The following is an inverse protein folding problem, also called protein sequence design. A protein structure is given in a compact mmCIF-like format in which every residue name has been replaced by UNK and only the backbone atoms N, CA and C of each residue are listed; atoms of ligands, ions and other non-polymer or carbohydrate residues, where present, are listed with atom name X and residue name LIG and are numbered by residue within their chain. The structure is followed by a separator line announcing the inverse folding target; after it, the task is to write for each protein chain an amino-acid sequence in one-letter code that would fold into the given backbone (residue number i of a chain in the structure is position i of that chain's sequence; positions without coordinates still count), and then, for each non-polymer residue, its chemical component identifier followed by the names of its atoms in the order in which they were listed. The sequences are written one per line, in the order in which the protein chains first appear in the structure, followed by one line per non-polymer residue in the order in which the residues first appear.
data_IF_528141701348
#
_entry.id   IF_528141701348
#
_cell.length_a   1.000
_cell.length_b   1.000
_cell.length_c   1.000
_cell.angle_alpha   90.00
_cell.angle_beta   90.00
_cell.angle_gamma   90.00
#
_symmetry.space_group_name_H-M   'P 1'
#
loop_
_entity.id
_entity.type
_entity.pdbx_description
1 polymer ?
#
# COMPACT_ATOMS: atom_id res chain seq x y z
N UNK A 1 -17.57 6.54 -6.84
CA UNK A 1 -16.62 6.81 -6.00
C UNK A 1 -15.55 5.88 -6.81
N UNK A 2 -15.68 5.15 -7.71
CA UNK A 2 -15.16 4.42 -9.06
C UNK A 2 -15.59 5.34 -10.11
N UNK A 3 -16.30 6.05 -10.40
CA UNK A 3 -17.05 6.97 -11.16
C UNK A 3 -16.46 7.69 -11.99
N UNK A 4 -15.22 8.29 -10.74
CA UNK A 4 -14.03 9.52 -11.39
C UNK A 4 -13.52 8.66 -12.67
N UNK A 5 -13.39 9.00 -13.78
CA UNK A 5 -13.09 9.13 -14.95
C UNK A 5 -11.88 8.52 -14.94
N UNK A 6 -10.63 9.35 -14.10
CA UNK A 6 -9.14 9.02 -13.84
C UNK A 6 -9.00 7.44 -13.41
N UNK A 7 -9.70 6.99 -12.57
CA UNK A 7 -9.91 5.72 -12.39
C UNK A 7 -10.57 4.70 -12.88
N UNK A 8 -11.59 4.98 -14.12
CA UNK A 8 -11.94 3.83 -14.60
C UNK A 8 -11.28 3.04 -15.28
N UNK A 9 -12.19 1.88 -15.46
CA UNK A 9 -10.65 1.00 -16.16
C UNK A 9 -9.43 0.32 -15.30
N UNK A 10 -9.81 0.28 -13.62
CA UNK A 10 -8.48 -0.25 -13.12
C UNK A 10 -8.35 -1.67 -13.35
N UNK A 11 -7.29 -2.48 -13.44
CA UNK A 11 -7.57 -3.89 -13.42
C UNK A 11 -7.16 -4.24 -12.36
N UNK A 12 -8.27 -4.89 -11.64
CA UNK A 12 -8.65 -5.20 -10.44
C UNK A 12 -8.29 -7.07 -10.11
N UNK A 13 -7.88 -7.63 -11.45
CA UNK A 13 -7.49 -8.79 -11.16
C UNK A 13 -6.01 -9.51 -10.37
N UNK A 14 -5.49 -8.83 -10.27
CA UNK A 14 -4.34 -9.05 -9.10
C UNK A 14 -5.07 -9.29 -7.66
N UNK A 15 -4.48 -10.82 -7.52
CA UNK A 15 -4.32 -10.96 -5.92
C UNK A 15 -3.86 -10.57 -5.26
N UNK A 16 -4.86 -10.67 -3.86
CA UNK A 16 -3.97 -9.86 -2.57
C UNK A 16 -3.86 -10.85 -1.65
N UNK A 17 -4.84 -11.87 -1.48
CA UNK A 17 -5.15 -12.87 -0.61
C UNK A 17 -5.54 -14.22 -1.21
N UNK A 18 -5.22 -15.20 -0.89
CA UNK A 18 -5.77 -16.42 -1.36
C UNK A 18 -5.81 -17.18 -0.15
N UNK A 19 -7.09 -17.90 -0.24
CA UNK A 19 -7.55 -18.99 0.58
C UNK A 19 -7.51 -20.33 -0.10
N UNK A 20 -6.58 -21.30 0.23
CA UNK A 20 -6.15 -22.17 -0.58
C UNK A 20 -7.27 -23.33 -0.22
N UNK A 21 -8.35 -23.16 0.96
CA UNK A 21 -9.35 -24.17 1.39
C UNK A 21 -10.56 -23.81 0.94
N UNK A 22 -10.52 -22.57 0.75
CA UNK A 22 -11.91 -22.22 0.06
C UNK A 22 -11.74 -22.01 -1.89
N UNK A 23 -10.21 -22.07 -2.08
CA UNK A 23 -9.96 -21.95 -3.41
C UNK A 23 -10.42 -20.00 -3.83
N UNK A 24 -10.64 -19.07 -2.53
CA UNK A 24 -11.28 -18.42 -2.87
C UNK A 24 -10.22 -16.98 -3.04
N UNK A 25 -10.49 -16.10 -3.47
CA UNK A 25 -9.27 -14.94 -4.20
C UNK A 25 -9.75 -13.61 -3.91
N UNK A 26 -8.88 -12.93 -2.96
CA UNK A 26 -9.29 -11.84 -2.74
C UNK A 26 -8.54 -10.14 -3.39
N UNK A 27 -8.98 -9.28 -4.24
CA UNK A 27 -8.15 -8.87 -5.43
C UNK A 27 -7.24 -7.72 -4.13
N UNK A 28 -6.30 -7.51 -4.89
CA UNK A 28 -4.97 -6.63 -4.16
C UNK A 28 -5.90 -5.46 -3.71
N UNK A 29 -6.02 -4.80 -4.44
CA UNK A 29 -6.79 -3.15 -4.92
C UNK A 29 -7.49 -3.18 -3.50
N UNK A 30 -8.44 -4.33 -3.27
CA UNK A 30 -9.62 -4.11 -2.43
C UNK A 30 -8.71 -4.13 -0.59
N UNK A 31 -7.51 -5.33 -0.85
CA UNK A 31 -6.98 -5.72 0.49
C UNK A 31 -6.54 -4.28 0.95
N UNK A 32 -5.59 -3.51 -0.26
CA UNK A 32 -4.51 -2.28 0.13
C UNK A 32 -5.57 -1.14 0.64
N UNK A 33 -6.97 -1.32 -0.06
CA UNK A 33 -8.05 0.01 0.48
C UNK A 33 -8.65 -0.34 1.98
N UNK A 34 -8.69 -1.68 2.52
CA UNK A 34 -9.21 -2.08 3.57
C UNK A 34 -8.31 -2.31 4.79
N UNK A 35 -6.78 -2.31 4.38
CA UNK A 35 -5.93 -2.07 5.45
C UNK A 35 -5.61 -0.27 5.07
N UNK A 36 -5.67 0.54 4.50
CA UNK A 36 -5.69 1.98 4.95
C UNK A 36 -7.18 2.25 5.49
N UNK A 37 -8.07 1.81 5.23
CA UNK A 37 -9.39 1.94 5.90
C UNK A 37 -9.19 1.56 7.64
N UNK A 38 -8.59 0.05 7.80
CA UNK A 38 -8.28 -0.07 9.01
C UNK A 38 -6.84 0.63 9.67
N UNK A 39 -5.76 0.67 9.14
CA UNK A 39 -5.41 1.89 9.67
C UNK A 39 -5.82 3.02 10.27
N UNK A 40 -6.59 3.73 9.91
CA UNK A 40 -7.63 5.21 9.98
C UNK A 40 -8.04 4.84 11.67
N UNK A 41 -8.47 3.63 11.53
CA UNK A 41 -9.45 2.98 12.88
C UNK A 41 -8.17 3.10 14.00
N UNK A 42 -7.29 2.42 13.31
CA UNK A 42 -5.91 2.44 14.48
C UNK A 42 -5.66 3.82 15.17
N UNK A 43 -5.25 4.90 14.26
CA UNK A 43 -5.23 5.91 14.48
C UNK A 43 -6.14 6.75 15.07
N UNK A 44 -7.67 6.59 14.73
CA UNK A 44 -8.51 7.03 15.71
C UNK A 44 -8.58 6.56 17.31
N UNK A 45 -8.71 5.21 17.31
CA UNK A 45 -9.20 4.48 18.40
C UNK A 45 -7.96 3.77 19.05
N UNK A 46 -6.82 3.26 18.59
CA UNK A 46 -5.64 2.34 19.16
C UNK A 46 -4.78 3.37 19.59
N UNK A 47 -4.18 4.58 19.33
CA UNK A 47 -3.09 5.29 19.29
C UNK A 47 -3.24 6.56 20.39
N UNK A 48 -2.66 6.60 21.33
CA UNK A 48 -2.85 7.81 22.23
C UNK A 48 -3.17 9.00 21.42
N UNK A 49 -2.91 10.17 21.90
CA UNK A 49 -2.77 11.66 21.86
C UNK A 49 -1.18 11.89 21.28
N UNK A 50 -0.54 11.73 22.78
CA UNK A 50 0.96 11.60 21.73
C UNK A 50 1.66 11.10 21.28
N UNK A 51 0.80 9.53 20.67
CA UNK A 51 1.69 8.74 19.82
C UNK A 51 1.02 9.32 18.43
N UNK A 52 0.10 10.10 17.63
CA UNK A 52 -0.21 11.07 16.44
C UNK A 52 0.26 11.99 16.85
N UNK A 53 0.99 12.75 18.09
CA UNK A 53 1.41 14.07 17.89
C UNK A 53 2.98 13.88 17.47
N UNK A 54 3.68 12.88 17.83
CA UNK A 54 4.39 11.93 17.40
C UNK A 54 5.03 11.69 16.12
N UNK A 55 4.18 11.44 15.87
CA UNK A 55 4.16 10.85 14.25
C UNK A 55 3.90 12.30 13.46
N UNK A 56 2.90 13.16 13.91
CA UNK A 56 2.89 14.04 13.38
C UNK A 56 3.92 15.66 13.48
N UNK A 57 4.74 15.52 14.12
CA UNK A 57 5.81 16.24 14.63
C UNK A 57 7.05 15.91 13.18
N UNK A 58 6.87 14.32 13.60
CA UNK A 58 7.86 13.43 13.22
C UNK A 58 8.03 13.98 11.72
N UNK A 59 6.70 13.81 11.09
CA UNK A 59 6.38 14.59 9.89
C UNK A 59 6.74 15.94 9.13
N UNK A 60 6.61 16.70 10.43
CA UNK A 60 6.39 18.18 10.37
C UNK A 60 5.06 18.22 9.33
N UNK A 61 4.09 17.80 10.02
CA UNK A 61 3.00 18.20 9.13
C UNK A 61 1.41 18.13 10.03
N UNK A 62 0.50 18.93 9.98
CA UNK A 62 -0.50 19.19 11.05
C UNK A 62 -1.07 17.61 11.37
N UNK A 63 -2.32 17.45 12.35
CA UNK A 63 -2.47 15.82 12.92
C UNK A 63 -2.92 14.97 11.76
N UNK A 64 -4.13 16.01 11.43
CA UNK A 64 -5.06 15.59 9.86
C UNK A 64 -4.45 14.87 8.83
N UNK A 65 -3.21 15.47 8.65
CA UNK A 65 -2.31 15.23 7.22
C UNK A 65 -2.01 14.01 7.90
N UNK A 66 -0.86 13.73 8.92
CA UNK A 66 -0.31 12.80 9.31
C UNK A 66 -0.98 11.75 9.05
N UNK A 67 -2.84 11.59 9.37
CA UNK A 67 -3.74 10.61 9.65
C UNK A 67 -4.11 10.18 7.93
N UNK A 68 -4.02 11.22 7.32
CA UNK A 68 -4.08 10.78 5.94
C UNK A 68 -3.04 9.65 5.09
N UNK A 69 -2.07 10.31 5.60
CA UNK A 69 -0.37 9.79 5.36
C UNK A 69 0.08 8.49 5.92
N UNK A 70 -0.74 8.31 6.80
CA UNK A 70 -0.63 7.01 7.64
C UNK A 70 -1.66 6.20 7.15
N UNK A 71 -2.35 6.20 6.59
CA UNK A 71 -3.51 5.60 6.27
C UNK A 71 -2.95 5.00 4.39
N UNK A 72 -2.21 6.16 3.89
CA UNK A 72 -1.68 5.94 2.61
C UNK A 72 -0.85 4.88 2.56
N UNK A 73 0.42 5.06 3.83
CA UNK A 73 1.43 4.44 3.68
C UNK A 73 1.03 3.19 4.01
N UNK A 74 0.29 2.82 5.06
CA UNK A 74 -0.62 1.67 5.58
C UNK A 74 -0.97 1.13 3.66
N UNK A 75 -1.47 1.61 3.09
CA UNK A 75 -2.22 0.79 2.49
C UNK A 75 -1.24 0.14 0.73
N UNK A 76 -0.11 1.11 1.04
CA UNK A 76 0.51 0.96 0.22
C UNK A 76 1.68 -0.18 0.35
N UNK A 77 1.17 -1.36 1.88
CA UNK A 77 2.21 -2.02 2.56
C UNK A 77 2.65 -3.15 1.12
N UNK A 78 1.54 -3.60 0.28
CA UNK A 78 1.48 -4.86 -0.69
C UNK A 78 1.70 -4.54 -1.98
N UNK A 79 1.95 -3.43 -1.99
CA UNK A 79 1.75 -2.81 -3.44
C UNK A 79 3.50 -3.90 -4.51
N UNK A 80 4.18 -4.36 -3.82
CA UNK A 80 5.35 -5.28 -4.26
C UNK A 80 4.27 -6.05 -4.75
N UNK A 81 2.96 -7.01 -4.70
CA UNK A 81 2.02 -8.08 -4.98
C UNK A 81 1.92 -7.91 -6.24
N UNK A 82 1.85 -6.28 -6.85
CA UNK A 82 1.76 -6.31 -8.20
C UNK A 82 3.52 -6.53 -8.96
N UNK A 83 3.40 -7.30 -8.94
CA UNK A 83 4.44 -8.04 -9.97
C UNK A 83 4.60 -8.96 -10.12
N UNK A 84 5.39 -9.41 -11.77
CA UNK A 84 4.69 -11.05 -12.39
C UNK A 84 5.03 -12.01 -11.33
N UNK A 85 6.44 -12.03 -10.79
CA UNK A 85 6.77 -13.14 -10.03
C UNK A 85 5.59 -13.80 -8.76
N UNK A 86 5.33 -12.62 -7.87
CA UNK A 86 4.89 -12.66 -7.00
C UNK A 86 3.04 -13.39 -7.30
N UNK A 87 2.58 -12.91 -8.58
CA UNK A 87 1.30 -13.00 -8.69
C UNK A 87 1.31 -14.93 -9.95
N UNK A 88 2.71 -15.16 -10.30
CA UNK A 88 2.82 -16.37 -11.02
C UNK A 88 2.78 -17.64 -10.04
N UNK A 89 3.46 -17.09 -8.65
CA UNK A 89 3.76 -18.24 -8.08
C UNK A 89 2.22 -19.04 -7.32
N UNK A 90 0.97 -18.64 -8.08
CA UNK A 90 0.29 -19.64 -6.97
C UNK A 90 -1.05 -19.80 -8.00
N UNK A 91 -1.85 -20.43 -7.40
CA UNK A 91 -3.16 -21.07 -8.08
C UNK A 91 -3.74 -20.05 -9.12
N UNK A 92 -4.07 -18.62 -8.33
CA UNK A 92 -4.79 -17.59 -8.83
C UNK A 92 -4.30 -17.16 -10.28
N UNK A 93 -3.31 -17.43 -10.73
CA UNK A 93 -2.47 -16.75 -11.64
C UNK A 93 -3.68 -16.32 -13.07
N UNK A 94 -4.17 -17.68 -13.62
CA UNK A 94 -5.09 -17.66 -14.28
C UNK A 94 -6.32 -16.32 -14.18
N UNK A 95 -6.88 -16.33 -13.31
CA UNK A 95 -7.71 -15.20 -13.07
C UNK A 95 -6.67 -13.94 -13.30
N UNK A 96 -5.60 -13.44 -13.36
CA UNK A 96 -4.78 -11.84 -13.48
C UNK A 96 -5.24 -12.41 -15.27
N UNK A 97 -5.08 -11.03 -15.47
CA UNK A 97 -5.99 -10.49 -16.83
C UNK A 97 -4.59 -10.96 -18.05
N UNK A 98 -5.45 -11.26 -19.27
CA UNK A 98 -4.70 -11.36 -20.08
C UNK A 98 -3.21 -10.70 -20.44
N UNK A 99 -3.80 -9.35 -20.57
CA UNK A 99 -2.76 -8.30 -20.66
C UNK A 99 -1.69 -8.12 -19.86
N UNK A 100 -1.48 -8.23 -18.37
CA UNK A 100 -0.74 -8.81 -17.32
C UNK A 100 0.03 -10.03 -17.72
N UNK A 101 -0.66 -10.75 -17.88
CA UNK A 101 -0.13 -11.78 -18.01
C UNK A 101 1.08 -11.79 -19.25
N UNK A 102 0.77 -11.19 -20.14
CA UNK A 102 1.61 -11.79 -21.47
C UNK A 102 2.55 -10.45 -21.08
N UNK A 103 2.32 -9.29 -20.30
CA UNK A 103 3.66 -8.31 -20.18
C UNK A 103 4.89 -8.68 -19.51
N UNK A 104 5.76 -9.55 -19.84
CA UNK A 104 6.99 -10.26 -19.35
C UNK A 104 8.06 -9.78 -19.64
N UNK A 105 8.66 -9.07 -18.21
CA UNK A 105 9.55 -8.71 -18.12
C UNK A 105 11.27 -9.32 -18.30
N UNK A 106 11.07 -10.92 -18.22
CA UNK A 106 11.66 -11.70 -17.17
C UNK A 106 11.21 -12.42 -16.37
N UNK A 107 12.01 -13.18 -15.75
CA UNK A 107 11.71 -13.84 -14.39
C UNK A 107 12.54 -13.26 -13.34
N UNK A 108 12.48 -12.85 -12.26
CA UNK A 108 13.66 -12.71 -11.19
C UNK A 108 12.84 -13.01 -10.06
N UNK A 109 13.23 -13.97 -8.86
CA UNK A 109 12.74 -14.11 -7.65
C UNK A 109 12.32 -12.68 -6.74
N UNK A 110 11.50 -12.17 -6.08
CA UNK A 110 11.80 -11.48 -5.11
C UNK A 110 10.62 -11.32 -4.19
N UNK A 111 11.31 -11.20 -2.80
CA UNK A 111 9.63 -11.52 -1.86
C UNK A 111 8.98 -10.34 -1.77
N UNK A 112 7.84 -9.79 -2.10
CA UNK A 112 6.70 -8.82 -2.15
C UNK A 112 7.26 -7.70 -1.17
N UNK A 113 7.47 -7.65 0.05
CA UNK A 113 8.13 -6.45 0.59
C UNK A 113 9.40 -6.12 0.40
N UNK A 114 10.14 -6.85 -0.07
CA UNK A 114 11.44 -5.76 -1.09
C UNK A 114 10.83 -5.21 -2.48
N UNK A 115 9.83 -5.91 -3.04
CA UNK A 115 9.12 -5.52 -4.32
C UNK A 115 8.14 -4.51 -3.73
N UNK A 116 7.41 -4.30 -2.91
CA UNK A 116 7.39 -3.22 -2.04
C UNK A 116 8.03 -2.07 -1.95
N UNK A 117 9.06 -1.92 -1.25
CA UNK A 117 9.92 -1.08 -1.21
C UNK A 117 10.55 -0.06 -2.24
N UNK A 118 11.15 -1.44 -2.94
CA UNK A 118 11.70 -0.85 -4.52
C UNK A 118 10.39 0.04 -5.48
N UNK A 119 9.54 -0.97 -5.95
CA UNK A 119 8.42 -0.37 -6.81
C UNK A 119 7.57 0.99 -6.12
N UNK A 120 7.75 0.97 -4.78
CA UNK A 120 7.67 2.15 -4.18
C UNK A 120 8.46 3.93 -4.24
N UNK A 121 9.92 3.29 -4.33
CA UNK A 121 11.06 4.32 -4.23
C UNK A 121 10.81 5.10 -5.38
N UNK A 122 10.03 4.85 -6.96
CA UNK A 122 10.19 5.48 -7.60
C UNK A 122 9.21 6.59 -8.15
N UNK A 123 7.70 5.92 -7.22
CA UNK A 123 6.74 6.64 -7.53
C UNK A 123 6.76 7.80 -6.28
N UNK A 124 6.98 7.69 -5.62
CA UNK A 124 6.87 8.09 -4.35
C UNK A 124 8.28 9.94 -4.68
N UNK A 125 8.89 9.58 -5.48
CA UNK A 125 9.87 10.54 -5.82
C UNK A 125 8.81 11.21 -6.84
N UNK A 126 8.53 10.32 -8.07
CA UNK A 126 7.62 10.99 -9.03
C UNK A 126 6.40 11.77 -8.23
N UNK A 127 6.11 11.52 -7.08
CA UNK A 127 5.21 11.97 -5.90
C UNK A 127 5.60 13.68 -5.57
N UNK A 128 7.18 13.76 -5.73
CA UNK A 128 7.69 14.76 -5.51
C UNK A 128 8.25 14.76 -3.76
N UNK A 129 8.57 13.25 -2.92
CA UNK A 129 8.91 13.23 -2.25
C UNK A 129 11.01 12.97 -2.01
N UNK A 130 11.60 13.71 -0.91
CA UNK A 130 12.61 13.42 -1.55
C UNK A 130 13.39 12.31 -0.96
N UNK A 131 14.36 11.25 -2.08
CA UNK A 131 14.96 10.23 -2.22
C UNK A 131 16.10 10.44 -2.42
N UNK A 132 16.83 11.51 -2.01
CA UNK A 132 18.54 11.37 -2.04
C UNK A 132 19.59 10.71 -1.11
N UNK A 133 18.77 10.80 0.23
CA UNK A 133 19.67 10.34 0.99
C UNK A 133 18.55 9.38 1.66
N UNK A 134 19.68 8.22 2.56
CA UNK A 134 18.86 6.97 3.21
C UNK A 134 18.46 7.38 4.36
N UNK A 135 18.24 8.69 5.48
CA UNK A 135 17.38 9.22 5.99
C UNK A 135 16.06 10.10 5.09
N UNK A 136 15.89 10.58 4.10
CA UNK A 136 15.01 11.18 3.45
C UNK A 136 13.61 10.68 3.47
N UNK A 137 12.47 11.04 3.45
CA UNK A 137 11.14 10.58 3.61
C UNK A 137 11.05 10.09 2.63
N UNK A 138 11.19 9.80 1.54
CA UNK A 138 10.84 8.83 0.55
C UNK A 138 11.35 7.49 0.92
N UNK A 139 12.85 7.63 1.02
CA UNK A 139 13.45 6.46 1.73
C UNK A 139 13.12 5.75 2.85
N UNK A 140 12.68 6.00 3.68
CA UNK A 140 12.02 6.15 4.79
C UNK A 140 10.64 5.27 4.90
N UNK A 141 9.92 5.71 3.94
CA UNK A 141 8.72 5.47 3.37
C UNK A 141 8.64 3.86 2.83
N UNK A 142 9.36 3.99 1.96
CA UNK A 142 9.68 2.62 1.00
C UNK A 142 10.57 1.83 2.27
N UNK A 143 11.12 2.15 3.26
CA UNK A 143 11.77 1.06 4.37
C UNK A 143 10.59 0.56 4.94
N UNK A 144 9.50 1.45 5.64
CA UNK A 144 8.22 1.46 6.16
C UNK A 144 7.85 0.20 5.40
N UNK A 145 7.45 0.16 3.80
CA UNK A 145 6.45 -0.43 2.80
C UNK A 145 7.07 -2.16 3.19
N UNK A 146 9.27 -1.68 3.04
CA UNK A 146 9.41 -3.52 2.68
C UNK A 146 9.60 -4.10 4.73
N UNK A 147 9.14 -3.02 5.69
CA UNK A 147 9.18 -3.44 6.81
C UNK A 147 7.91 -4.53 7.45
N UNK A 148 6.77 -4.32 6.99
CA UNK A 148 5.83 -4.97 7.17
C UNK A 148 5.39 -6.02 7.67
N UNK A 149 6.27 -6.56 7.70
CA UNK A 149 6.66 -8.29 8.21
C UNK A 149 7.64 -8.50 9.33
N UNK A 150 7.84 -6.64 10.39
CA UNK A 150 8.28 -6.61 11.56
C UNK A 150 9.78 -6.95 11.48
N UNK A 151 10.54 -6.87 10.26
CA UNK A 151 12.14 -6.72 9.83
C UNK A 151 12.31 -5.59 9.21
N UNK A 152 12.81 -4.43 10.19
CA UNK A 152 13.48 -3.34 8.80
C UNK A 152 14.27 -4.12 8.32
N UNK A 153 13.79 -3.65 6.54
CA UNK A 153 15.48 -3.97 5.61
C UNK A 153 15.79 -2.26 5.42
N UNK A 154 17.14 -2.51 5.56
CA UNK A 154 17.52 -1.35 4.29
C UNK A 154 17.56 -1.52 3.02
N UNK A 155 17.03 -0.40 2.28
CA UNK A 155 17.23 -0.10 0.91
C UNK A 155 18.82 0.42 0.85
N UNK A 156 19.10 -0.83 -0.05
CA UNK A 156 20.56 -0.57 -0.59
C UNK A 156 20.25 0.07 -2.20
N UNK A 157 20.63 1.34 -2.16
CA UNK A 157 21.10 2.75 -3.32
C UNK A 157 21.57 2.56 -4.10
N UNK A 158 23.04 1.73 -3.91
CA UNK A 158 23.82 1.16 -4.78
C UNK A 158 23.58 -0.11 -5.81
N UNK A 159 23.76 0.94 -7.25
CA UNK A 159 24.01 -0.27 -8.33
C UNK A 159 22.94 -0.24 -9.30
N UNK A 160 23.49 -0.19 -10.40
CA UNK A 160 22.99 -0.12 -11.74
C UNK A 160 22.22 -1.76 -11.93
N UNK A 161 23.30 -2.50 -11.79
CA UNK A 161 23.27 -4.23 -11.77
C UNK A 161 21.89 -4.63 -10.70
N UNK A 162 21.84 -3.79 -9.65
CA UNK A 162 20.34 -4.47 -9.19
C UNK A 162 19.11 -3.50 -9.30
N UNK A 163 19.08 -2.53 -9.81
CA UNK A 163 18.22 -1.71 -10.67
C UNK A 163 17.70 -2.79 -11.38
N UNK A 164 18.38 -3.49 -12.26
CA UNK A 164 18.10 -4.22 -13.20
C UNK A 164 17.54 -5.46 -12.87
N UNK A 165 17.87 -6.17 -12.25
CA UNK A 165 17.45 -7.08 -11.53
C UNK A 165 16.28 -6.82 -10.63
N UNK A 166 16.32 -5.96 -9.82
CA UNK A 166 14.55 -5.34 -9.57
C UNK A 166 13.56 -5.12 -10.70
N UNK A 167 13.97 -4.22 -11.78
CA UNK A 167 12.98 -3.95 -12.84
C UNK A 167 12.54 -5.72 -13.46
N UNK A 168 13.10 -6.61 -13.39
CA UNK A 168 12.51 -8.14 -14.20
C UNK A 168 12.28 -8.59 -13.09
N UNK A 169 12.56 -8.29 -11.95
CA UNK A 169 11.16 -9.05 -10.20
C UNK A 169 9.88 -7.96 -10.89
N UNK A 170 10.10 -6.79 -11.03
CA UNK A 170 8.91 -6.22 -11.20
C UNK A 170 7.44 -6.23 -12.39
N UNK A 171 8.09 -6.93 -13.51
CA UNK A 171 7.19 -7.07 -14.51
C UNK A 171 7.32 -5.60 -15.58
N UNK A 172 6.99 -5.88 -16.63
CA UNK A 172 7.27 -4.70 -17.51
C UNK A 172 6.13 -3.42 -17.82
N UNK A 173 6.38 -2.63 -18.68
CA UNK A 173 5.51 -1.45 -18.42
C UNK A 173 3.91 -1.44 -18.16
N UNK A 174 3.12 -2.62 -18.19
CA UNK A 174 1.75 -2.66 -17.77
C UNK A 174 1.68 -3.03 -16.50
N UNK A 175 2.64 -3.79 -15.78
CA UNK A 175 2.59 -4.38 -14.08
C UNK A 175 3.04 -2.50 -13.84
N UNK A 176 3.91 -1.83 -14.21
CA UNK A 176 4.57 -0.38 -14.06
C UNK A 176 3.25 0.89 -13.55
N UNK A 177 2.91 0.46 -14.79
CA UNK A 177 1.33 1.28 -14.81
C UNK A 177 0.28 1.17 -13.95
N UNK A 178 0.07 -0.28 -14.05
CA UNK A 178 -1.15 -0.87 -12.54
C UNK A 178 -0.61 -0.25 -11.65
N UNK A 179 0.83 -0.65 -11.32
CA UNK A 179 1.04 0.51 -9.78
C UNK A 179 1.22 2.05 -9.64
N UNK A 180 1.26 2.48 -11.02
CA UNK A 180 1.16 3.95 -10.67
C UNK A 180 -0.38 4.56 -10.73
N UNK A 181 -1.60 3.19 -11.26
CA UNK A 181 -2.84 3.88 -10.95
C UNK A 181 -3.42 3.28 -9.38
N UNK A 182 -2.71 2.23 -8.78
CA UNK A 182 -2.86 1.88 -7.40
C UNK A 182 -2.71 2.82 -6.68
N UNK A 183 -0.91 3.31 -6.58
CA UNK A 183 -0.85 4.49 -6.09
C UNK A 183 -1.87 5.84 -5.75
N UNK A 184 -2.20 6.20 -7.11
CA UNK A 184 -2.66 7.57 -7.50
C UNK A 184 -3.79 7.10 -6.85
N UNK A 185 -4.63 6.18 -6.93
CA UNK A 185 -5.89 5.84 -5.99
C UNK A 185 -5.89 5.85 -4.94
N UNK A 186 -5.15 5.12 -4.35
CA UNK A 186 -5.03 5.41 -2.56
C UNK A 186 -4.66 6.57 -2.33
N UNK A 187 -3.44 6.99 -2.79
CA UNK A 187 -3.41 9.17 -2.40
C UNK A 187 -4.61 9.87 -2.48
N UNK A 188 -5.22 9.50 -3.30
CA UNK A 188 -6.39 10.09 -3.24
C UNK A 188 -7.36 9.45 -2.38
N UNK A 189 -8.21 8.48 -2.71
CA UNK A 189 -8.71 8.30 -1.30
C UNK A 189 -8.43 8.38 -0.20
N UNK A 190 -7.61 8.40 0.18
CA UNK A 190 -6.92 8.55 1.43
C UNK A 190 -6.72 10.34 1.56
N UNK A 191 -6.74 10.85 0.93
CA UNK A 191 -6.56 12.00 0.72
C UNK A 191 -4.75 13.01 1.43
N UNK A 192 -4.11 12.05 1.08
CA UNK A 192 -2.69 12.19 1.12
C UNK A 192 -1.90 13.28 0.34
N UNK A 193 -2.49 14.32 0.18
CA UNK A 193 -1.27 14.92 -0.61
C UNK A 193 -0.84 16.28 -0.46
N UNK A 194 -0.71 15.78 0.99
CA UNK A 194 1.08 16.79 1.38
C UNK A 194 2.03 15.53 1.07
N UNK A 195 3.34 16.18 0.97
CA UNK A 195 4.27 15.34 0.74
C UNK A 195 5.32 16.04 1.84
N UNK A 196 5.13 15.04 3.31
CA UNK A 196 6.34 15.64 4.38
C UNK A 196 8.06 15.69 4.30
N UNK A 197 7.91 16.76 4.60
CA UNK A 197 9.42 17.37 4.58
C UNK A 197 10.09 16.13 5.44
N UNK A 198 10.10 15.54 6.15
CA UNK A 198 10.88 14.86 6.66
C UNK A 198 10.34 13.83 7.60
N UNK A 199 10.89 12.39 7.96
CA UNK A 199 10.66 11.53 8.19
C UNK A 199 11.31 11.42 9.67
N UNK A 200 11.22 11.29 10.51
CA UNK A 200 11.74 10.70 12.31
C UNK A 200 11.71 9.36 11.96
N UNK A 201 12.80 8.34 12.68
CA UNK A 201 13.18 7.24 13.25
C UNK A 201 11.64 6.81 13.96
N UNK A 202 10.92 7.23 14.99
CA UNK A 202 10.38 7.38 16.11
C UNK A 202 8.93 6.90 15.55
N UNK A 203 8.50 8.32 14.74
CA UNK A 203 7.54 8.16 13.87
C UNK A 203 7.71 6.87 12.85
N UNK A 204 8.70 6.45 11.98
CA UNK A 204 9.00 5.73 11.28
C UNK A 204 8.56 3.75 11.43
N UNK A 205 8.64 3.88 13.10
CA UNK A 205 8.65 2.70 13.80
C UNK A 205 7.14 2.45 14.23
N UNK A 206 6.66 3.53 14.72
CA UNK A 206 4.94 3.97 14.78
C UNK A 206 4.05 3.27 13.62
N UNK A 207 4.36 4.14 12.77
CA UNK A 207 3.74 4.30 11.26
C UNK A 207 3.74 2.53 10.76
N UNK A 208 5.25 1.95 11.10
CA UNK A 208 5.15 0.36 10.53
C UNK A 208 3.78 -0.57 11.59
N UNK A 209 4.32 0.10 12.95
CA UNK A 209 2.89 -0.84 14.12
C UNK A 209 1.88 -0.47 13.60
N UNK A 210 1.38 0.66 12.89
CA UNK A 210 -0.02 0.82 12.53
C UNK A 210 0.20 -0.26 11.24
N UNK A 211 1.09 -0.19 10.33
CA UNK A 211 0.62 -0.98 9.47
C UNK A 211 0.50 -2.39 9.18
N UNK A 212 1.52 -3.04 10.20
CA UNK A 212 1.29 -4.27 10.43
C UNK A 212 -0.14 -4.62 11.19
N UNK A 213 -0.83 -3.94 12.05
CA UNK A 213 -1.91 -4.20 12.73
C UNK A 213 -2.80 -4.04 11.91
N UNK A 214 -3.15 -3.14 10.96
CA UNK A 214 -3.66 -3.06 10.05
C UNK A 214 -3.94 -3.90 9.07
N UNK A 215 -2.82 -4.77 8.47
CA UNK A 215 -2.56 -5.46 7.28
C UNK A 215 -2.95 -6.89 8.35
N UNK A 216 -2.74 -7.29 9.47
CA UNK A 216 -3.35 -8.33 10.61
C UNK A 216 -4.71 -8.47 10.26
N UNK A 217 -5.41 -7.48 11.03
CA UNK A 217 -6.75 -7.16 11.27
C UNK A 217 -7.95 -7.18 9.80
N UNK A 218 -7.25 -6.57 9.03
CA UNK A 218 -7.72 -6.69 7.58
C UNK A 218 -7.82 -7.90 6.94
N UNK A 219 -6.56 -9.01 7.47
CA UNK A 219 -6.34 -10.28 6.83
C UNK A 219 -7.08 -11.65 7.19
N UNK A 220 -8.26 -10.71 8.67
CA UNK A 220 -8.41 -12.09 9.42
C UNK A 220 -9.67 -12.89 8.06
N UNK A 221 -10.23 -14.22 8.57
CA UNK A 221 -10.84 -14.86 7.81
C UNK A 221 -12.12 -14.63 7.33
N UNK A 222 -12.74 -13.75 8.81
CA UNK A 222 -14.40 -13.57 8.23
C UNK A 222 -14.61 -12.44 7.19
N UNK A 223 -13.59 -11.75 7.04
CA UNK A 223 -13.40 -10.16 6.08
C UNK A 223 -12.98 -10.89 4.96
N UNK A 224 -12.82 -12.35 4.42
CA UNK A 224 -12.11 -12.74 3.12
C UNK A 224 -12.99 -13.61 2.33
N UNK A 225 -14.25 -14.17 3.70
CA UNK A 225 -15.25 -15.49 3.22
C UNK A 225 -16.45 -14.80 2.45
N UNK A 226 -16.47 -13.47 2.39
CA UNK A 226 -17.74 -13.05 2.22
C UNK A 226 -17.51 -12.59 0.57
N UNK A 227 -17.70 -13.51 -0.33
CA UNK A 227 -17.72 -12.72 -1.80
C UNK A 227 -18.48 -11.52 -2.24
N UNK A 228 -17.64 -11.20 -2.50
CA UNK A 228 -17.63 -9.54 -2.63
C UNK A 228 -16.52 -8.66 -3.80
N UNK A 229 -17.37 -7.98 -4.99
CA UNK A 229 -17.15 -7.11 -5.78
C UNK A 229 -16.37 -6.10 -5.07
N UNK A 230 -16.37 -5.47 -4.03
CA UNK A 230 -15.97 -4.11 -3.69
C UNK A 230 -15.30 -4.96 -2.07
N UNK A 231 -14.45 -3.74 -1.42
CA UNK A 231 -13.94 -2.90 -0.10
C UNK A 231 -14.98 -2.62 0.84
N UNK A 232 -15.10 -3.57 2.14
CA UNK A 232 -16.05 -3.71 2.32
C UNK A 232 -15.89 -2.74 3.80
N UNK A 233 -15.54 -2.17 4.14
CA UNK A 233 -14.75 -1.31 5.50
C UNK A 233 -15.15 0.18 4.77
N UNK A 234 -14.21 0.11 3.01
CA UNK A 234 -14.72 1.25 2.69
C UNK A 234 -16.21 1.45 2.81
N UNK A 235 -17.31 0.33 2.67
CA UNK A 235 -18.66 0.95 2.17
C UNK A 235 -19.26 1.12 3.07
N UNK A 236 -19.06 1.04 4.53
CA UNK A 236 -19.61 1.64 5.85
C UNK A 236 -19.33 3.19 5.92
N UNK A 237 -18.97 4.01 5.23
CA UNK A 237 -19.00 5.68 5.42
C UNK A 237 -18.18 5.79 6.42
N UNK A 238 -16.92 5.12 6.96
CA UNK A 238 -16.05 4.89 8.00
C UNK A 238 -14.84 6.45 7.21
N UNK A 239 -14.62 6.62 5.92
CA UNK A 239 -13.90 7.54 5.51
C UNK A 239 -14.48 8.29 3.95
N UNK A 240 -15.45 9.29 5.17
CA UNK A 240 -16.08 10.77 4.75
C UNK A 240 -14.55 11.63 3.93
N UNK A 241 -14.66 11.88 2.54
CA UNK A 241 -13.74 12.98 2.17
C UNK A 241 -13.18 14.21 3.12
N UNK A 242 -13.98 14.33 4.62
CA UNK A 242 -14.00 15.34 4.99
C UNK A 242 -13.85 14.87 6.38
N UNK A 243 -13.15 13.48 7.04
CA UNK A 243 -12.90 13.49 7.77
C UNK A 243 -13.55 13.02 9.65
N UNK A 244 -15.31 13.93 9.17
CA UNK A 244 -15.98 13.95 10.23
C UNK A 244 -16.82 12.17 9.94
N UNK A 245 -16.86 11.38 10.94
CA UNK A 245 -17.56 10.36 10.84
C UNK A 245 -19.26 10.45 11.03
N UNK A 246 -19.61 10.32 10.55
CA UNK A 246 -21.16 10.28 10.75
C UNK A 246 -21.76 9.03 11.63
N UNK A 247 -22.57 10.05 12.77
CA UNK A 247 -23.05 8.80 13.75
C UNK A 247 -23.78 7.71 12.70
N UNK A 248 -23.29 5.97 13.23
CA UNK A 248 -24.44 5.37 12.96
C UNK A 248 -25.80 5.81 13.00
N UNK A 249 -27.05 6.02 12.32
CA UNK A 249 -28.05 6.59 12.53
C UNK A 249 -28.72 4.72 12.42
N UNK A 250 -29.36 4.35 13.82
CA UNK A 250 -29.79 3.08 14.51
C UNK A 250 -30.81 2.16 13.38
#
# INVERSE_FOLDING_TARGET
MLEDARFSGIDVSPWGKFDRGLLAVYPLLFHLLDVAAVAGEVWDRVLTAGQRQLIADGMGVPLGEARCLVMFVAGLHDLGKLAQFQQRESHPWARVSLALRADTAGWQRMPHERASMHSALQLLEDAGYNTDASDSPGVRVAQILGSHHGRFLQLDLDGAAKASRVNLALGGPKWQDLRRRYFALLRHLTGAQPVPLRLSVPASVLMTGVGVIADRLASQRHLLAAEGSSPRIWRSGALGPDGQGRPAVG
#
